data_IF_625034580582
#
_entry.id   IF_625034580582
#
_cell.length_a   1.000
_cell.length_b   1.000
_cell.length_c   1.000
_cell.angle_alpha   90.00
_cell.angle_beta   90.00
_cell.angle_gamma   90.00
#
_symmetry.space_group_name_H-M   'P 1'
#
loop_
_entity.id
_entity.type
_entity.pdbx_description
1 polymer ?
#
# COMPACT_ATOMS: atom_id res chain seq x y z
N UNK A 1 -9.05 22.06 9.49
CA UNK A 1 -9.68 22.45 10.34
C UNK A 1 -10.88 21.45 10.28
N UNK A 2 -11.22 20.95 11.35
CA UNK A 2 -12.34 20.37 11.60
C UNK A 2 -13.57 21.05 11.03
N UNK A 3 -15.00 20.38 11.23
CA UNK A 3 -15.87 21.59 10.76
C UNK A 3 -16.51 22.14 11.54
N UNK A 4 -15.93 21.49 12.95
CA UNK A 4 -16.82 22.23 14.10
C UNK A 4 -15.65 22.48 15.34
N UNK A 5 -14.73 23.85 14.21
CA UNK A 5 -13.60 24.74 14.98
C UNK A 5 -14.27 26.32 15.12
N UNK A 6 -13.60 26.89 15.86
CA UNK A 6 -14.53 27.92 16.62
C UNK A 6 -13.69 28.80 15.67
N UNK A 7 -14.59 29.84 15.18
CA UNK A 7 -13.78 31.13 14.87
C UNK A 7 -12.12 31.61 15.89
N UNK A 8 -10.73 31.55 14.85
CA UNK A 8 -9.92 31.96 15.97
C UNK A 8 -9.62 33.55 15.30
N UNK A 9 -9.51 34.25 15.87
CA UNK A 9 -8.63 35.60 15.46
C UNK A 9 -7.31 36.15 16.32
N UNK A 10 -6.81 36.87 15.17
CA UNK A 10 -5.41 37.08 15.47
C UNK A 10 -5.35 38.27 15.63
N UNK A 11 -4.20 38.77 16.02
CA UNK A 11 -3.96 40.22 16.57
C UNK A 11 -2.40 40.42 16.15
N UNK A 12 -1.68 41.47 15.99
CA UNK A 12 -0.90 41.93 15.23
C UNK A 12 0.18 42.41 16.83
N UNK A 13 1.16 41.71 16.83
CA UNK A 13 2.08 41.02 17.98
C UNK A 13 3.49 42.01 17.62
N UNK A 14 4.25 42.16 16.30
CA UNK A 14 4.93 42.51 16.23
C UNK A 14 5.56 43.56 16.93
N UNK A 15 5.13 44.73 17.23
CA UNK A 15 5.68 46.03 18.00
C UNK A 15 5.19 45.95 18.99
N UNK A 16 6.05 45.75 20.42
CA UNK A 16 5.52 46.19 21.89
C UNK A 16 4.97 47.36 22.12
N UNK A 17 5.59 48.30 21.30
CA UNK A 17 5.16 49.74 22.05
C UNK A 17 4.08 50.27 21.37
N UNK A 18 3.07 48.99 20.65
CA UNK A 18 2.00 49.80 19.73
C UNK A 18 1.00 48.79 20.24
N UNK A 19 1.44 47.97 21.60
CA UNK A 19 0.65 46.47 21.84
C UNK A 19 -1.39 47.24 22.29
N UNK A 20 -1.15 48.62 23.02
CA UNK A 20 -2.74 49.29 23.15
C UNK A 20 -3.81 48.89 21.94
N UNK A 21 -3.51 49.40 20.86
CA UNK A 21 -3.61 49.81 19.41
C UNK A 21 -3.44 48.21 19.06
N UNK A 22 -2.70 47.55 18.93
CA UNK A 22 -2.26 46.70 17.40
C UNK A 22 -3.01 45.33 18.84
N UNK A 23 -3.55 45.06 19.90
CA UNK A 23 -3.60 44.19 20.73
C UNK A 23 -4.53 44.19 21.74
N UNK A 24 -4.39 44.93 22.54
CA UNK A 24 -5.73 45.29 23.74
C UNK A 24 -7.11 45.56 23.15
N UNK A 25 -7.07 46.89 22.70
CA UNK A 25 -8.51 47.46 21.91
C UNK A 25 -9.15 46.24 20.92
N UNK A 26 -8.60 45.51 20.19
CA UNK A 26 -9.18 44.57 18.86
C UNK A 26 -9.13 43.36 20.04
N UNK A 27 -8.57 42.82 21.18
CA UNK A 27 -8.85 42.09 22.26
C UNK A 27 -10.25 42.11 22.81
N UNK A 28 -10.34 43.28 23.28
CA UNK A 28 -11.48 43.91 24.14
C UNK A 28 -12.69 44.02 22.91
N UNK A 29 -12.56 44.38 21.58
CA UNK A 29 -13.58 44.45 20.92
C UNK A 29 -14.15 43.27 20.50
N UNK A 30 -13.44 42.17 19.63
CA UNK A 30 -13.67 40.57 19.73
C UNK A 30 -14.58 40.33 20.77
N UNK A 31 -13.92 40.31 21.72
CA UNK A 31 -15.03 40.18 22.94
C UNK A 31 -16.49 40.51 23.44
N UNK A 32 -16.22 41.60 22.93
CA UNK A 32 -17.42 42.54 23.65
C UNK A 32 -18.51 42.57 22.30
N UNK A 33 -18.26 42.33 21.01
CA UNK A 33 -19.10 41.99 20.17
C UNK A 33 -19.46 40.28 20.25
N UNK A 34 -18.71 39.16 20.53
CA UNK A 34 -19.39 38.20 20.50
C UNK A 34 -20.16 38.19 22.35
N UNK A 35 -19.87 38.96 23.33
CA UNK A 35 -21.01 39.04 24.25
C UNK A 35 -22.06 39.82 23.60
N UNK A 36 -22.30 40.48 22.89
CA UNK A 36 -23.32 41.17 22.29
C UNK A 36 -23.92 40.49 21.14
N UNK A 37 -23.58 39.48 20.65
CA UNK A 37 -24.35 38.46 19.54
C UNK A 37 -23.96 39.12 18.56
N UNK A 38 -22.50 40.33 17.90
CA UNK A 38 -22.42 41.09 17.25
C UNK A 38 -21.13 40.33 16.72
N UNK A 39 -20.56 40.29 14.95
CA UNK A 39 -19.46 40.24 14.41
C UNK A 39 -18.27 40.79 14.83
N UNK A 40 -17.36 40.69 15.07
CA UNK A 40 -15.96 41.77 15.39
C UNK A 40 -15.65 41.88 14.09
N UNK A 41 -15.57 43.68 14.26
CA UNK A 41 -14.78 43.99 12.81
C UNK A 41 -13.42 43.31 12.12
N UNK A 42 -12.56 42.39 13.40
CA UNK A 42 -11.74 41.82 12.61
C UNK A 42 -12.02 40.35 12.06
N UNK A 43 -11.60 39.94 10.46
CA UNK A 43 -11.82 38.67 10.38
C UNK A 43 -11.25 37.41 11.59
N UNK A 44 -12.02 35.95 11.39
CA UNK A 44 -11.38 34.93 11.73
C UNK A 44 -10.03 34.57 11.28
N UNK A 45 -9.07 34.59 11.06
CA UNK A 45 -7.97 33.90 10.18
C UNK A 45 -8.20 32.55 10.08
N UNK A 46 -8.15 32.34 8.53
CA UNK A 46 -8.33 31.21 7.85
C UNK A 46 -7.26 30.34 7.51
N UNK A 47 -7.67 29.21 7.82
CA UNK A 47 -6.29 28.32 8.05
C UNK A 47 -6.21 27.82 6.73
N UNK A 48 -5.39 27.84 5.44
CA UNK A 48 -5.66 26.89 4.16
C UNK A 48 -5.50 25.43 4.61
N UNK A 49 -7.24 24.62 4.90
CA UNK A 49 -7.34 23.64 4.66
C UNK A 49 -6.92 23.43 2.95
N UNK A 50 -6.11 22.49 3.19
CA UNK A 50 -5.98 21.81 1.70
C UNK A 50 -6.88 20.59 1.45
N UNK A 51 -8.19 20.79 1.70
CA UNK A 51 -9.11 19.85 1.12
C UNK A 51 -8.26 18.91 -0.02
N UNK A 52 -7.56 19.30 -1.20
CA UNK A 52 -7.52 18.37 -2.04
C UNK A 52 -6.74 16.97 -1.41
N UNK A 53 -5.53 17.23 -0.32
CA UNK A 53 -4.68 15.86 0.42
C UNK A 53 -6.31 15.31 0.77
N UNK A 54 -6.60 14.00 0.31
CA UNK A 54 -7.37 12.73 1.23
C UNK A 54 -6.83 12.56 2.36
N UNK A 55 -6.43 13.21 3.34
CA UNK A 55 -5.76 12.58 4.60
C UNK A 55 -6.36 11.68 5.43
N UNK A 56 -7.42 10.89 5.09
CA UNK A 56 -8.02 9.75 5.29
C UNK A 56 -8.16 8.54 4.36
N UNK A 57 -7.34 8.60 2.87
CA UNK A 57 -7.27 7.71 2.35
C UNK A 57 -6.91 7.06 3.09
N UNK A 58 -7.32 5.02 2.86
CA UNK A 58 -6.74 3.61 2.82
C UNK A 58 -5.71 3.73 1.80
N UNK A 59 -4.76 3.01 2.14
CA UNK A 59 -4.01 2.19 0.60
C UNK A 59 -3.28 1.39 1.76
N UNK A 60 -3.28 -0.06 1.17
CA UNK A 60 -2.65 -1.04 1.01
C UNK A 60 -1.61 -1.43 -0.10
N UNK A 61 -0.29 -1.55 0.66
CA UNK A 61 0.74 -2.29 0.06
C UNK A 61 1.14 -3.23 0.21
N UNK A 62 1.05 -4.19 -1.08
CA UNK A 62 1.12 -5.81 -0.91
C UNK A 62 2.23 -6.31 -0.90
N UNK A 63 2.99 -5.37 -1.53
CA UNK A 63 4.61 -5.77 -1.89
C UNK A 63 5.23 -5.59 0.10
N UNK A 64 4.79 -4.63 0.93
CA UNK A 64 5.44 -4.28 1.91
C UNK A 64 4.53 -4.63 3.24
N UNK A 65 3.34 -5.60 2.60
CA UNK A 65 2.36 -5.67 3.87
C UNK A 65 2.29 -4.92 5.03
N UNK A 66 1.97 -3.38 4.26
CA UNK A 66 1.49 -2.63 5.20
C UNK A 66 -0.07 -1.78 4.85
N UNK A 67 -0.51 -0.70 5.64
CA UNK A 67 -1.81 0.08 5.49
C UNK A 67 -1.27 1.70 5.42
N UNK A 68 -1.00 2.16 4.65
CA UNK A 68 -0.80 3.85 4.57
C UNK A 68 -1.94 4.30 4.65
N UNK A 69 -1.79 5.73 5.22
CA UNK A 69 -2.95 6.36 5.60
C UNK A 69 -2.61 7.56 4.70
N UNK A 70 -3.27 8.24 4.08
CA UNK A 70 -3.02 9.82 3.30
C UNK A 70 -2.54 8.99 1.84
N UNK A 71 -2.59 9.94 0.97
CA UNK A 71 -1.94 9.86 -0.56
C UNK A 71 -0.82 10.53 -0.33
N UNK A 72 -0.43 11.47 0.05
CA UNK A 72 1.04 11.98 0.24
C UNK A 72 2.15 11.02 0.68
N UNK A 73 1.15 10.03 1.77
CA UNK A 73 1.84 9.04 2.34
C UNK A 73 2.24 7.85 1.96
N UNK A 74 1.44 7.82 0.80
CA UNK A 74 1.09 6.79 -0.08
C UNK A 74 2.31 6.90 -1.42
N UNK A 75 2.28 8.02 -1.61
CA UNK A 75 3.10 8.84 -2.69
C UNK A 75 4.62 8.37 -2.47
N UNK A 76 4.90 8.47 -1.34
CA UNK A 76 5.86 8.75 -0.99
C UNK A 76 6.45 7.21 -0.85
N UNK A 77 5.76 6.61 0.07
CA UNK A 77 6.42 4.87 -0.07
C UNK A 77 6.17 4.33 -1.22
N UNK A 78 5.85 5.00 -2.14
CA UNK A 78 5.99 4.00 -3.61
C UNK A 78 7.22 4.45 -3.92
N UNK A 79 7.72 5.64 -4.01
CA UNK A 79 9.20 6.24 -4.28
C UNK A 79 9.88 5.74 -3.26
N UNK A 80 9.79 4.67 -2.23
CA UNK A 80 10.94 4.62 -1.01
C UNK A 80 12.09 3.52 -1.34
N UNK A 81 13.28 3.63 -0.77
CA UNK A 81 14.15 3.04 -1.28
C UNK A 81 13.79 1.39 -0.35
N UNK A 82 13.14 1.62 0.64
CA UNK A 82 12.19 0.81 1.26
C UNK A 82 11.21 -0.51 0.28
N UNK A 83 10.34 0.25 -0.57
CA UNK A 83 9.68 -0.15 -1.44
C UNK A 83 9.81 -0.78 -2.47
N UNK A 84 11.44 -0.16 -3.11
CA UNK A 84 11.79 -0.32 -4.67
C UNK A 84 12.99 -1.51 -4.29
N UNK A 85 13.70 -1.75 -2.75
CA UNK A 85 14.23 -2.73 -2.38
C UNK A 85 13.28 -3.96 -2.48
N UNK A 86 12.33 -4.06 -1.76
CA UNK A 86 11.06 -5.04 -1.45
C UNK A 86 10.91 -5.43 -3.05
N UNK A 87 10.61 -4.62 -3.97
CA UNK A 87 10.04 -4.84 -5.05
C UNK A 87 11.32 -5.84 -5.77
N UNK A 88 12.62 -5.44 -5.81
CA UNK A 88 13.93 -5.90 -6.50
C UNK A 88 14.23 -7.46 -5.58
N UNK A 89 13.85 -7.70 -4.57
CA UNK A 89 14.15 -8.59 -3.55
C UNK A 89 12.91 -9.76 -4.31
N UNK A 90 11.80 -9.06 -4.41
CA UNK A 90 10.29 -9.76 -4.56
C UNK A 90 11.03 -10.61 -6.49
N UNK A 91 11.03 -9.74 -7.35
CA UNK A 91 11.22 -10.47 -8.88
C UNK A 91 12.18 -11.36 -8.67
N UNK A 92 13.60 -11.27 -8.11
CA UNK A 92 14.96 -12.17 -7.63
C UNK A 92 14.25 -13.40 -7.48
N UNK A 93 13.20 -13.30 -6.29
CA UNK A 93 12.44 -15.20 -5.81
C UNK A 93 11.65 -15.55 -7.04
N UNK A 94 10.82 -14.53 -8.04
CA UNK A 94 9.98 -15.05 -8.96
C UNK A 94 10.95 -16.08 -9.88
N UNK A 95 12.19 -14.81 -10.28
CA UNK A 95 13.05 -15.73 -11.43
C UNK A 95 13.72 -16.80 -11.10
N UNK A 96 13.97 -16.89 -9.60
CA UNK A 96 14.66 -18.20 -9.38
C UNK A 96 13.30 -19.52 -8.84
N UNK A 97 12.54 -19.19 -8.97
CA UNK A 97 11.00 -19.81 -8.80
C UNK A 97 10.77 -20.60 -10.32
N UNK A 98 10.96 -19.69 -11.54
CA UNK A 98 10.60 -20.25 -12.37
C UNK A 98 11.67 -20.71 -13.36
N UNK A 99 13.51 -20.78 -12.92
CA UNK A 99 14.04 -21.20 -13.57
C UNK A 99 14.11 -22.52 -12.64
N UNK A 100 13.39 -23.07 -11.49
CA UNK A 100 12.97 -24.12 -10.58
C UNK A 100 12.57 -25.42 -11.31
N UNK A 101 11.37 -24.37 -11.84
CA UNK A 101 10.15 -25.49 -12.44
C UNK A 101 10.72 -25.81 -13.56
N UNK A 102 11.14 -24.46 -14.97
CA UNK A 102 11.91 -25.13 -15.60
C UNK A 102 12.79 -26.50 -15.54
N UNK A 103 13.29 -26.52 -14.87
CA UNK A 103 14.48 -27.34 -14.76
C UNK A 103 13.94 -28.71 -13.66
N UNK A 104 12.56 -28.77 -13.58
CA UNK A 104 11.90 -30.15 -13.36
C UNK A 104 11.44 -30.47 -14.32
N UNK A 105 11.27 -30.21 -15.82
CA UNK A 105 9.70 -30.56 -16.63
C UNK A 105 11.08 -31.09 -17.90
N UNK A 106 12.14 -31.43 -17.44
CA UNK A 106 12.89 -32.36 -18.56
C UNK A 106 12.96 -33.98 -17.76
N UNK A 107 12.16 -34.64 -17.99
CA UNK A 107 12.05 -36.28 -17.65
C UNK A 107 13.16 -36.55 -18.47
N UNK A 108 14.62 -37.45 -18.09
CA UNK A 108 15.01 -38.37 -18.85
C UNK A 108 14.06 -39.86 -18.91
N UNK A 109 13.38 -39.49 -20.39
CA UNK A 109 12.99 -40.80 -21.10
C UNK A 109 13.52 -41.84 -20.67
N UNK A 110 13.03 -43.03 -20.36
CA UNK A 110 13.66 -44.63 -20.10
C UNK A 110 12.49 -45.26 -20.39
N UNK A 111 12.02 -45.48 -21.79
CA UNK A 111 11.95 -46.77 -22.16
C UNK A 111 12.96 -48.22 -22.33
N UNK A 112 12.58 -48.83 -21.29
CA UNK A 112 12.60 -50.58 -21.34
C UNK A 112 11.62 -51.37 -20.35
N UNK A 113 10.52 -51.98 -20.47
CA UNK A 113 9.69 -52.80 -20.53
C UNK A 113 10.90 -54.61 -20.02
N UNK A 114 9.96 -54.95 -19.14
CA UNK A 114 9.85 -56.26 -19.17
C UNK A 114 8.44 -56.84 -18.96
N UNK A 115 8.34 -57.79 -20.30
CA UNK A 115 7.00 -58.30 -20.54
C UNK A 115 6.81 -59.50 -19.46
N UNK A 116 5.75 -59.78 -18.73
CA UNK A 116 5.37 -60.68 -18.21
C UNK A 116 4.41 -62.31 -18.80
N UNK A 117 4.66 -63.53 -18.24
CA UNK A 117 3.96 -64.66 -19.02
C UNK A 117 2.10 -64.73 -18.78
N UNK A 118 2.49 -64.93 -19.98
CA UNK A 118 0.84 -65.46 -20.09
C UNK A 118 0.49 -66.54 -21.60
N UNK A 119 0.50 -67.80 -21.40
CA UNK A 119 0.35 -68.84 -22.09
C UNK A 119 -1.33 -69.25 -21.52
N UNK A 120 -2.30 -69.62 -22.93
CA UNK A 120 -1.93 -70.99 -23.03
C UNK A 120 -2.36 -71.43 -24.79
N UNK A 121 -1.96 -72.74 -24.68
CA UNK A 121 -2.72 -73.45 -25.68
C UNK A 121 -2.99 -73.20 -27.41
N UNK A 122 -3.21 -74.50 -28.16
CA UNK A 122 -2.80 -75.90 -28.63
C UNK A 122 -2.41 -75.99 -30.12
N UNK A 123 -2.00 -77.49 -30.35
CA UNK A 123 -2.07 -78.01 -31.91
C UNK A 123 -1.22 -78.33 -31.95
N UNK A 124 -0.67 -79.45 -32.32
CA UNK A 124 -0.46 -80.83 -32.39
C UNK A 124 -0.29 -80.73 -33.59
N UNK A 125 0.39 -82.19 -34.20
CA UNK A 125 1.25 -83.38 -35.05
C UNK A 125 2.54 -83.72 -34.99
N UNK A 126 3.01 -84.84 -34.20
CA UNK A 126 2.85 -85.69 -34.97
C UNK A 126 4.14 -86.46 -35.54
N UNK A 127 4.49 -87.76 -34.71
CA UNK A 127 5.18 -88.70 -35.92
C UNK A 127 6.92 -88.32 -36.70
N UNK A 128 7.75 -89.32 -35.94
CA UNK A 128 8.04 -90.42 -35.60
C UNK A 128 9.34 -91.04 -35.21
N UNK A 129 9.64 -91.95 -34.61
CA UNK A 129 10.20 -93.33 -34.75
C UNK A 129 12.13 -93.02 -34.63
N UNK A 130 12.41 -93.54 -33.41
CA UNK A 130 13.86 -94.33 -33.20
C UNK A 130 13.98 -95.53 -32.55
N UNK A 131 14.89 -96.61 -33.36
CA UNK A 131 14.76 -97.78 -32.64
C UNK A 131 16.26 -97.72 -32.41
#
# INVERSE_FOLDING_TARGET
PGPSVPPVYGLEVSDVSKWEESVLEPALEIVQSFIQGRKPAAAPVKMACNEMENKRSYHMCDLCDRIIIGDREWAAHIKSKSHLHQLRKRRRLDLDALATIESQSISPDCDKEPEEKGSPGQNEKELKSGV
#
